data_IF_775432602208
#
_entry.id   IF_775432602208
#
_cell.length_a   1.000
_cell.length_b   1.000
_cell.length_c   1.000
_cell.angle_alpha   90.00
_cell.angle_beta   90.00
_cell.angle_gamma   90.00
#
_symmetry.space_group_name_H-M   'P 1'
#
loop_
_entity.id
_entity.type
_entity.pdbx_description
1 polymer ?
#
# COMPACT_ATOMS: atom_id res chain seq x y z
N UNK A 1 6.20 18.74 13.08
CA UNK A 1 6.52 17.96 12.02
C UNK A 1 8.40 17.18 12.08
N UNK A 2 7.90 16.05 12.00
CA UNK A 2 9.56 15.20 12.09
C UNK A 2 10.01 15.05 10.68
N UNK A 3 11.07 15.40 10.83
CA UNK A 3 11.98 15.21 9.39
C UNK A 3 13.35 14.26 9.83
N UNK A 4 13.79 13.53 8.53
CA UNK A 4 14.62 12.52 8.87
C UNK A 4 15.81 13.09 8.65
N UNK A 5 17.02 12.64 8.88
CA UNK A 5 18.87 13.37 8.59
C UNK A 5 18.96 13.75 7.63
N UNK A 6 17.97 13.76 6.35
CA UNK A 6 17.59 13.99 5.19
C UNK A 6 17.45 15.32 4.88
N UNK A 7 16.36 15.47 5.95
CA UNK A 7 15.78 16.98 5.58
C UNK A 7 14.20 16.17 4.99
N UNK A 8 13.67 15.20 5.24
CA UNK A 8 12.37 14.75 4.28
C UNK A 8 11.59 14.23 5.66
N UNK A 9 10.40 15.40 5.33
CA UNK A 9 9.01 15.49 6.39
C UNK A 9 8.49 13.78 6.05
N UNK A 10 8.38 13.53 7.44
CA UNK A 10 7.41 12.18 7.67
C UNK A 10 5.57 12.73 7.88
N UNK A 11 4.92 12.31 7.40
CA UNK A 11 3.93 12.82 7.34
C UNK A 11 2.86 11.77 6.81
N UNK A 12 3.88 10.80 6.62
CA UNK A 12 2.37 9.37 6.33
C UNK A 12 3.02 8.05 6.58
N UNK A 13 2.29 7.65 7.54
CA UNK A 13 2.57 5.68 7.99
C UNK A 13 1.75 5.11 7.37
N UNK A 14 2.15 3.79 6.86
CA UNK A 14 1.61 2.56 6.55
C UNK A 14 1.67 1.82 7.80
N UNK A 15 0.16 0.82 8.42
CA UNK A 15 0.49 -0.20 9.25
C UNK A 15 0.23 -1.39 8.73
N UNK A 16 0.61 -2.27 8.82
CA UNK A 16 0.08 -3.68 9.11
C UNK A 16 -0.68 -4.24 10.13
N UNK A 17 -1.65 -4.49 10.01
CA UNK A 17 -3.03 -5.30 10.99
C UNK A 17 -2.41 -6.35 11.24
N UNK A 18 -2.13 -7.05 10.06
CA UNK A 18 -2.65 -8.72 10.15
C UNK A 18 -1.37 -8.87 8.93
N UNK A 19 -0.66 -10.27 9.32
CA UNK A 19 -0.01 -11.01 8.31
C UNK A 19 -1.15 -12.48 7.75
N UNK A 20 -2.42 -12.61 8.08
CA UNK A 20 -3.50 -13.36 7.51
C UNK A 20 -3.91 -12.32 5.78
N UNK A 21 -3.86 -13.23 5.00
CA UNK A 21 -4.14 -12.99 3.85
C UNK A 21 -5.07 -14.28 3.20
N UNK A 22 -6.38 -13.53 2.58
CA UNK A 22 -6.94 -14.83 1.98
C UNK A 22 -6.58 -15.31 0.11
N UNK A 23 -5.63 -14.43 0.07
CA UNK A 23 -5.05 -14.62 -1.20
C UNK A 23 -3.78 -15.31 -1.15
N UNK A 24 -3.12 -15.84 -2.14
CA UNK A 24 -1.39 -16.12 -2.43
C UNK A 24 -0.35 -15.85 -3.39
N UNK A 25 -0.64 -14.46 -3.52
CA UNK A 25 -0.13 -13.58 -4.79
C UNK A 25 1.70 -14.61 -4.71
N UNK A 26 2.22 -14.99 -5.71
CA UNK A 26 3.61 -15.49 -5.98
C UNK A 26 4.43 -14.24 -5.43
N UNK A 27 4.33 -13.53 -5.61
CA UNK A 27 5.27 -11.78 -5.70
C UNK A 27 5.23 -11.68 -4.09
N UNK A 28 3.95 -11.68 -3.16
CA UNK A 28 3.57 -11.54 -1.93
C UNK A 28 4.06 -12.80 -0.82
N UNK A 29 2.82 -13.77 -1.01
CA UNK A 29 3.85 -14.84 -0.19
C UNK A 29 4.01 -16.22 -0.54
N UNK A 30 4.41 -16.64 -0.37
CA UNK A 30 5.07 -17.91 -0.99
C UNK A 30 3.72 -18.67 0.26
N UNK A 31 3.84 -20.48 -0.93
CA UNK A 31 2.28 -20.91 -0.35
C UNK A 31 2.72 -21.87 0.59
N UNK A 32 3.85 -21.93 1.48
CA UNK A 32 4.03 -22.55 3.02
C UNK A 32 4.00 -21.31 4.05
N UNK A 33 3.06 -20.87 4.31
CA UNK A 33 3.36 -19.77 5.92
C UNK A 33 2.28 -20.97 6.71
N UNK A 34 3.25 -21.09 8.05
CA UNK A 34 2.29 -21.57 8.89
C UNK A 34 1.26 -20.69 10.02
N UNK A 35 0.25 -20.96 10.63
CA UNK A 35 -0.15 -19.77 11.19
C UNK A 35 0.13 -19.11 12.37
N UNK A 36 1.43 -20.15 12.69
CA UNK A 36 1.73 -19.66 13.72
C UNK A 36 2.63 -18.29 14.28
N UNK A 37 2.46 -17.76 12.97
CA UNK A 37 2.96 -16.16 12.89
C UNK A 37 2.38 -14.93 13.85
N UNK A 38 1.35 -15.77 13.97
CA UNK A 38 -0.15 -14.78 14.53
C UNK A 38 0.28 -14.50 16.22
N UNK A 39 1.32 -14.89 16.98
CA UNK A 39 1.05 -14.60 18.22
C UNK A 39 1.43 -13.33 19.20
N UNK A 40 1.80 -12.42 18.54
CA UNK A 40 2.26 -10.91 18.48
C UNK A 40 1.99 -10.16 18.37
N UNK A 41 0.99 -10.04 16.84
CA UNK A 41 0.16 -8.98 16.19
C UNK A 41 0.34 -7.85 17.37
N UNK A 42 0.07 -6.47 16.98
CA UNK A 42 0.11 -5.26 17.74
C UNK A 42 -1.87 -4.91 18.10
N UNK A 43 -2.64 -5.04 19.17
CA UNK A 43 -3.55 -4.93 19.68
C UNK A 43 -4.19 -3.62 19.15
N UNK A 44 -5.63 -3.57 19.26
CA UNK A 44 -6.12 -1.96 19.16
C UNK A 44 -5.96 -0.98 19.90
N UNK A 45 -5.79 -1.11 21.31
CA UNK A 45 -4.84 -0.11 21.98
C UNK A 45 -3.93 0.12 21.79
N UNK A 46 -2.51 -0.77 21.88
CA UNK A 46 -1.45 -0.86 21.24
C UNK A 46 -1.30 0.31 19.90
N UNK A 47 -1.74 0.17 19.47
CA UNK A 47 -2.01 0.83 18.03
C UNK A 47 -2.35 2.21 18.44
N UNK A 48 -3.53 2.24 19.08
CA UNK A 48 -3.91 3.96 19.51
C UNK A 48 -2.69 4.20 20.47
N UNK A 49 -1.90 3.77 20.88
CA UNK A 49 -0.76 4.37 21.70
C UNK A 49 0.09 5.05 20.69
N UNK A 50 0.51 4.07 19.98
CA UNK A 50 1.55 4.29 18.58
C UNK A 50 0.86 5.44 17.33
N UNK A 51 -0.15 5.23 17.59
CA UNK A 51 -0.86 6.33 16.50
C UNK A 51 -0.86 7.79 17.02
N UNK A 52 -1.01 8.03 18.47
CA UNK A 52 -0.96 9.15 18.93
C UNK A 52 0.41 9.64 18.86
N UNK A 53 1.77 8.72 19.10
CA UNK A 53 2.83 8.99 18.83
C UNK A 53 3.14 9.75 17.56
N UNK A 54 2.62 9.22 16.61
CA UNK A 54 2.37 9.67 15.18
C UNK A 54 2.07 11.12 14.97
N UNK A 55 0.59 11.13 15.54
CA UNK A 55 0.13 12.33 15.36
C UNK A 55 0.81 13.37 16.16
N UNK A 56 1.73 13.27 17.16
CA UNK A 56 2.58 14.50 17.90
C UNK A 56 3.31 14.77 17.48
N UNK A 57 4.29 13.52 16.53
CA UNK A 57 5.16 13.66 15.61
C UNK A 57 5.07 14.66 14.21
N UNK A 58 3.29 15.14 14.00
CA UNK A 58 3.05 16.13 12.75
C UNK A 58 2.73 14.81 11.66
N UNK A 59 2.51 13.51 11.90
CA UNK A 59 2.13 12.84 10.79
C UNK A 59 0.42 12.98 10.75
N UNK A 60 0.26 12.82 9.06
CA UNK A 60 -1.36 13.66 8.56
C UNK A 60 -1.80 12.37 8.03
N UNK A 61 -1.75 11.64 7.90
CA UNK A 61 -2.00 10.26 6.83
C UNK A 61 -1.92 8.88 7.47
N UNK A 62 -2.60 8.21 7.49
CA UNK A 62 -2.72 6.84 8.02
C UNK A 62 -3.47 6.15 6.71
N UNK A 63 -2.28 4.96 6.86
CA UNK A 63 -2.52 3.59 5.57
C UNK A 63 -3.12 2.27 6.26
N UNK A 64 -4.17 1.88 6.21
CA UNK A 64 -4.18 0.78 7.25
C UNK A 64 -3.61 -0.26 5.74
N UNK A 65 -3.14 -1.41 6.32
CA UNK A 65 -2.50 -2.61 5.31
C UNK A 65 -2.34 -4.00 5.99
N UNK A 66 -1.66 -4.60 5.06
CA UNK A 66 -1.75 -6.35 6.32
C UNK A 66 -1.19 -7.30 5.21
N UNK A 67 -1.42 -8.16 5.34
CA UNK A 67 -1.54 -9.46 4.87
C UNK A 67 -3.14 -8.78 3.64
N UNK A 68 -4.57 -8.96 4.62
CA UNK A 68 -5.16 -8.47 3.84
C UNK A 68 -6.08 -7.91 5.59
N UNK A 69 -6.09 -6.50 5.44
CA UNK A 69 -6.83 -5.87 6.39
C UNK A 69 -8.50 -6.17 6.92
N UNK A 70 -8.95 -6.92 5.91
CA UNK A 70 -10.28 -6.77 6.06
C UNK A 70 -10.33 -8.39 6.63
N UNK A 71 -9.43 -9.05 7.13
CA UNK A 71 -8.95 -9.88 7.85
C UNK A 71 -8.72 -9.91 9.24
N UNK A 72 -8.23 -8.33 9.38
CA UNK A 72 -8.02 -7.90 10.89
C UNK A 72 -9.15 -8.08 12.16
N UNK A 73 -9.21 -7.94 13.06
CA UNK A 73 -10.31 -9.04 13.78
C UNK A 73 -11.31 -7.26 14.48
N UNK A 74 -10.52 -6.85 14.75
CA UNK A 74 -10.48 -5.13 15.45
C UNK A 74 -10.62 -4.17 14.52
N UNK A 75 -10.54 -4.26 13.24
CA UNK A 75 -10.62 -3.42 11.96
C UNK A 75 -11.62 -2.45 12.19
N UNK A 76 -12.96 -2.58 12.33
CA UNK A 76 -13.99 -1.82 12.77
C UNK A 76 -13.67 -1.16 13.89
N UNK A 77 -13.49 -1.50 15.39
CA UNK A 77 -13.13 -0.64 16.62
C UNK A 77 -11.52 0.40 16.35
N UNK A 78 -10.91 0.06 15.82
CA UNK A 78 -9.58 0.70 15.62
C UNK A 78 -9.97 1.60 14.48
N UNK A 79 -11.03 1.47 13.56
CA UNK A 79 -11.32 2.75 12.43
C UNK A 79 -11.99 3.86 13.27
N UNK A 80 -13.46 3.13 14.46
CA UNK A 80 -14.24 4.32 14.99
C UNK A 80 -13.15 5.12 15.92
N UNK A 81 -12.38 4.37 16.56
CA UNK A 81 -11.14 5.27 17.68
C UNK A 81 -10.54 6.26 17.06
N UNK A 82 -10.14 6.01 16.24
CA UNK A 82 -9.01 6.81 15.31
C UNK A 82 -9.35 7.74 14.45
N UNK A 83 -10.74 7.62 13.96
CA UNK A 83 -11.76 9.02 12.77
C UNK A 83 -12.13 9.26 14.12
N UNK A 84 -12.11 9.20 15.56
CA UNK A 84 -13.23 10.36 16.60
C UNK A 84 -12.12 10.95 16.79
N UNK A 85 -10.67 10.91 17.02
CA UNK A 85 -9.74 11.49 17.24
C UNK A 85 -9.50 12.49 16.87
N UNK A 86 -9.80 12.64 15.35
CA UNK A 86 -9.59 13.85 14.22
C UNK A 86 -7.59 14.18 14.07
N UNK A 87 -7.28 13.24 14.15
CA UNK A 87 -5.19 13.05 14.44
C UNK A 87 -5.05 12.91 13.45
N UNK A 88 -6.25 12.02 12.30
CA UNK A 88 -5.54 11.89 10.65
C UNK A 88 -5.87 12.89 9.68
N UNK A 89 -5.81 13.47 8.83
CA UNK A 89 -6.47 14.26 7.71
C UNK A 89 -7.07 12.96 6.72
N UNK A 90 -6.11 12.00 6.31
CA UNK A 90 -6.14 11.34 5.57
C UNK A 90 -6.35 9.45 6.01
N UNK A 91 -7.78 8.96 6.39
CA UNK A 91 -7.29 7.27 6.32
C UNK A 91 -7.67 6.38 5.72
N UNK A 92 -6.60 5.82 4.83
CA UNK A 92 -6.57 5.25 3.66
C UNK A 92 -6.65 3.49 4.54
N UNK A 93 -7.06 2.76 3.28
CA UNK A 93 -7.21 1.18 3.52
C UNK A 93 -6.28 0.91 1.87
N UNK A 94 -5.74 -0.35 2.07
CA UNK A 94 -4.98 -0.94 0.34
C UNK A 94 -5.96 -2.51 0.93
N UNK A 95 -6.59 -3.03 0.37
CA UNK A 95 -7.39 -4.28 0.34
C UNK A 95 -7.19 -5.02 -0.73
N UNK A 96 -6.88 -6.46 -0.99
CA UNK A 96 -6.99 -7.44 -2.35
C UNK A 96 -8.95 -7.44 -2.81
N UNK A 97 -9.93 -6.87 -1.95
CA UNK A 97 -11.14 -5.98 -2.64
C UNK A 97 -12.38 -7.14 -2.11
N UNK A 98 -11.46 -8.36 -2.30
CA UNK A 98 -12.07 -9.18 -2.03
C UNK A 98 -13.85 -9.44 -1.50
N UNK A 99 -13.26 -9.22 -0.06
CA UNK A 99 -14.15 -8.88 0.60
C UNK A 99 -14.74 -7.75 1.35
N UNK A 100 -14.54 -6.56 0.27
CA UNK A 100 -14.64 -5.41 0.75
C UNK A 100 -16.52 -5.08 0.38
N UNK A 101 -17.27 -5.51 -0.50
CA UNK A 101 -18.31 -5.69 -1.24
C UNK A 101 -19.63 -5.01 0.04
N UNK A 102 -19.60 -6.50 0.91
CA UNK A 102 -20.34 -6.09 2.08
C UNK A 102 -20.22 -5.18 3.35
N UNK A 103 -18.61 -4.56 3.07
CA UNK A 103 -18.03 -4.00 4.53
C UNK A 103 -18.08 -2.56 3.92
N UNK A 104 -17.90 -2.11 2.73
CA UNK A 104 -17.76 -1.02 1.93
C UNK A 104 -18.69 0.18 2.66
N UNK A 105 -20.06 -0.24 2.37
CA UNK A 105 -20.61 1.04 3.09
C UNK A 105 -20.59 1.48 5.11
N UNK A 106 -20.26 0.36 5.35
CA UNK A 106 -19.77 0.45 7.45
C UNK A 106 -18.38 1.16 7.42
N UNK A 107 -17.62 0.82 6.53
CA UNK A 107 -15.99 1.47 6.56
C UNK A 107 -16.09 2.91 6.15
N UNK A 108 -16.84 3.16 5.51
CA UNK A 108 -16.75 4.60 4.95
C UNK A 108 -17.74 5.39 5.84
N UNK A 109 -18.85 4.68 7.01
CA UNK A 109 -19.46 5.59 8.11
C UNK A 109 -18.35 5.45 8.96
N UNK A 110 -17.57 4.70 9.60
CA UNK A 110 -16.71 4.79 10.68
C UNK A 110 -15.49 5.42 10.22
N UNK A 111 -15.11 6.13 9.39
CA UNK A 111 -14.14 7.14 9.06
C UNK A 111 -13.23 6.80 7.98
N UNK A 112 -13.20 6.09 6.70
CA UNK A 112 -12.47 5.21 5.81
C UNK A 112 -12.32 6.16 5.35
N UNK A 113 -11.49 6.93 4.29
CA UNK A 113 -11.81 8.44 3.58
C UNK A 113 -11.70 7.61 2.19
N UNK A 114 -10.47 6.86 2.25
CA UNK A 114 -10.42 6.17 0.96
C UNK A 114 -10.06 4.74 0.50
N UNK A 115 -10.32 3.98 -0.15
CA UNK A 115 -9.48 2.71 -0.64
C UNK A 115 -8.86 2.87 -1.87
N UNK A 116 -7.75 1.98 -1.82
CA UNK A 116 -7.01 1.03 -3.25
C UNK A 116 -7.22 -0.37 -2.93
N UNK A 117 -7.45 -0.85 -4.07
CA UNK A 117 -7.94 -2.07 -4.29
C UNK A 117 -7.24 -2.54 -5.01
N UNK A 118 -6.43 -3.52 -5.03
CA UNK A 118 -5.27 -4.36 -5.65
C UNK A 118 -5.74 -5.42 -6.85
N UNK A 119 -5.62 -5.51 -8.19
CA UNK A 119 -6.18 -6.01 -9.32
C UNK A 119 -4.88 -6.16 -10.52
N UNK A 120 -4.28 -6.65 -10.15
CA UNK A 120 -3.08 -6.96 -11.01
C UNK A 120 -3.58 -7.86 -12.70
N UNK A 121 -4.83 -8.26 -12.76
CA UNK A 121 -5.45 -8.62 -14.03
C UNK A 121 -6.89 -8.56 -14.16
N UNK A 122 -7.41 -8.64 -15.41
CA UNK A 122 -8.66 -7.97 -15.98
C UNK A 122 -9.39 -9.30 -16.83
N UNK A 123 -8.77 -10.53 -16.94
CA UNK A 123 -8.83 -11.55 -17.12
C UNK A 123 -8.97 -12.83 -15.95
N UNK A 124 -9.83 -13.86 -15.84
CA UNK A 124 -9.95 -14.57 -14.64
C UNK A 124 -9.07 -15.86 -14.62
N UNK A 125 -8.27 -16.35 -15.96
CA UNK A 125 -7.15 -17.23 -15.81
C UNK A 125 -5.98 -16.68 -14.99
N UNK A 126 -5.64 -15.16 -15.59
CA UNK A 126 -4.44 -14.48 -15.28
C UNK A 126 -4.67 -13.96 -14.18
N UNK A 127 -6.13 -13.27 -13.97
CA UNK A 127 -6.33 -13.55 -11.99
C UNK A 127 -5.99 -14.20 -10.85
N UNK A 128 -6.76 -15.19 -11.75
CA UNK A 128 -6.29 -16.79 -11.00
C UNK A 128 -4.60 -16.82 -10.48
N UNK A 129 -4.20 -17.19 -11.35
CA UNK A 129 -2.70 -17.48 -11.45
C UNK A 129 -1.93 -16.41 -10.24
N UNK A 130 -2.48 -15.45 -10.69
CA UNK A 130 -1.68 -13.66 -10.11
C UNK A 130 -2.11 -13.87 -8.30
N UNK A 131 -3.14 -14.57 -8.38
CA UNK A 131 -3.71 -14.51 -6.94
C UNK A 131 -3.56 -15.89 -6.08
N UNK A 132 -3.27 -16.91 -6.60
CA UNK A 132 -3.38 -17.97 -5.98
C UNK A 132 -4.54 -18.64 -5.57
N UNK A 133 -5.58 -17.84 -6.26
CA UNK A 133 -7.24 -18.18 -5.55
C UNK A 133 -7.99 -18.03 -6.80
N UNK A 134 -8.74 -19.25 -7.09
CA UNK A 134 -9.27 -19.31 -7.79
C UNK A 134 -10.82 -18.79 -8.14
N UNK A 135 -11.56 -18.06 -9.09
CA UNK A 135 -12.54 -17.64 -9.08
C UNK A 135 -13.08 -16.37 -8.01
N UNK A 136 -12.22 -15.99 -7.27
CA UNK A 136 -12.32 -14.62 -6.37
C UNK A 136 -12.50 -12.92 -7.50
N UNK A 137 -12.05 -13.27 -8.58
CA UNK A 137 -12.46 -11.78 -9.28
C UNK A 137 -13.63 -10.95 -9.67
N UNK A 138 -14.37 -11.87 -9.42
CA UNK A 138 -16.03 -11.80 -9.16
C UNK A 138 -16.37 -10.76 -8.02
N UNK A 139 -15.68 -11.01 -6.76
CA UNK A 139 -15.66 -10.43 -5.93
C UNK A 139 -14.78 -9.14 -5.60
N UNK A 140 -13.56 -9.39 -6.18
CA UNK A 140 -12.95 -8.15 -6.11
C UNK A 140 -13.60 -6.97 -7.67
N UNK A 141 -14.28 -7.10 -8.45
CA UNK A 141 -15.24 -6.49 -9.25
C UNK A 141 -16.14 -5.98 -8.35
N UNK A 142 -17.25 -6.65 -7.45
CA UNK A 142 -18.31 -6.44 -6.48
C UNK A 142 -17.78 -5.35 -5.75
N UNK A 143 -16.37 -5.69 -5.10
CA UNK A 143 -15.79 -4.91 -4.28
C UNK A 143 -15.77 -3.35 -4.41
N UNK A 144 -15.22 -3.10 -5.95
CA UNK A 144 -15.03 -1.87 -6.71
C UNK A 144 -16.14 -1.09 -6.07
N UNK A 145 -17.48 -1.78 -7.12
CA UNK A 145 -18.96 -1.51 -7.22
C UNK A 145 -19.23 -0.64 -5.74
N UNK A 146 -19.08 -1.67 -4.84
CA UNK A 146 -19.58 -1.53 -3.78
C UNK A 146 -18.71 -0.21 -2.85
N UNK A 147 -17.51 0.22 -3.54
CA UNK A 147 -16.45 1.13 -2.49
C UNK A 147 -17.26 2.27 -3.51
N UNK A 148 -17.29 2.48 -4.84
CA UNK A 148 -18.06 3.81 -5.60
C UNK A 148 -19.82 4.23 -4.88
N UNK A 149 -20.39 2.82 -5.11
CA UNK A 149 -22.12 3.30 -4.37
C UNK A 149 -21.63 3.82 -2.99
N UNK A 150 -21.11 3.05 -1.70
CA UNK A 150 -20.41 3.93 -0.89
C UNK A 150 -19.79 5.04 -0.67
N UNK A 151 -19.37 5.69 -1.93
CA UNK A 151 -19.36 6.90 -1.32
C UNK A 151 -17.68 7.49 -1.64
N UNK A 152 -16.96 6.30 -1.32
CA UNK A 152 -15.82 6.39 -1.77
C UNK A 152 -15.50 7.35 -2.66
N UNK A 153 -14.78 8.40 -2.72
CA UNK A 153 -13.77 9.28 -3.62
C UNK A 153 -12.53 8.85 -3.73
N UNK A 154 -12.20 9.09 -5.10
CA UNK A 154 -10.65 8.69 -5.55
C UNK A 154 -10.43 7.40 -5.00
N UNK A 155 -11.33 6.46 -5.87
CA UNK A 155 -11.05 4.69 -5.69
C UNK A 155 -9.61 4.90 -6.27
N UNK A 156 -8.91 3.97 -6.36
CA UNK A 156 -7.50 3.60 -6.71
C UNK A 156 -7.59 2.26 -6.67
N UNK A 157 -6.94 1.70 -8.39
CA UNK A 157 -6.88 0.45 -8.50
C UNK A 157 -5.36 0.22 -9.17
N UNK A 158 -4.60 -0.89 -8.20
CA UNK A 158 -3.15 -0.89 -8.18
C UNK A 158 -3.24 -2.47 -9.01
N UNK A 159 -2.29 -2.25 -10.05
CA UNK A 159 -1.70 -3.12 -10.89
C UNK A 159 -0.06 -3.25 -10.53
N UNK A 160 0.41 -4.80 -10.16
CA UNK A 160 2.10 -4.79 -10.15
C UNK A 160 1.92 -5.14 -11.51
N UNK A 161 3.00 -4.96 -12.13
CA UNK A 161 3.51 -5.04 -13.58
C UNK A 161 4.76 -6.39 -13.35
N UNK A 162 3.92 -7.53 -12.88
CA UNK A 162 5.36 -8.88 -12.73
C UNK A 162 6.12 -9.38 -14.03
N UNK A 163 5.63 -8.67 -15.38
CA UNK A 163 6.19 -9.29 -16.50
C UNK A 163 5.73 -7.99 -17.58
N UNK A 164 6.38 -7.92 -18.75
CA UNK A 164 5.66 -7.10 -20.03
C UNK A 164 4.46 -7.42 -20.41
N UNK A 165 3.40 -7.05 -20.26
CA UNK A 165 2.11 -7.22 -20.66
C UNK A 165 1.97 -7.27 -22.05
N UNK A 166 1.42 -8.04 -23.20
CA UNK A 166 1.26 -8.07 -24.50
C UNK A 166 0.19 -6.99 -24.76
N UNK A 167 -0.25 -6.70 -25.58
CA UNK A 167 -0.76 -5.54 -26.31
C UNK A 167 -2.04 -5.37 -26.02
N UNK A 168 -3.20 -6.44 -26.06
CA UNK A 168 -3.98 -7.61 -26.29
C UNK A 168 -4.51 -6.76 -24.52
N UNK A 169 -3.00 -7.49 -24.02
CA UNK A 169 -3.58 -7.73 -22.08
C UNK A 169 -3.64 -5.95 -22.04
N UNK A 170 -2.49 -4.92 -22.42
CA UNK A 170 -3.01 -3.80 -22.09
C UNK A 170 -4.22 -2.96 -22.39
N UNK A 171 -4.54 -3.46 -23.65
CA UNK A 171 -6.36 -2.69 -24.16
C UNK A 171 -7.12 -3.56 -23.71
N UNK A 172 -6.92 -4.19 -23.12
CA UNK A 172 -8.38 -4.98 -22.02
C UNK A 172 -8.21 -3.97 -20.95
N UNK A 173 -6.77 -3.77 -20.18
CA UNK A 173 -6.73 -3.05 -18.87
C UNK A 173 -7.30 -1.74 -19.62
N UNK A 174 -6.97 -1.09 -20.37
CA UNK A 174 -7.49 0.28 -20.82
C UNK A 174 -9.30 0.09 -21.00
N UNK A 175 -9.54 -0.61 -21.13
CA UNK A 175 -11.10 -0.93 -21.40
C UNK A 175 -11.94 -0.57 -19.82
N UNK A 176 -10.97 -1.35 -19.40
CA UNK A 176 -11.87 -1.39 -17.95
C UNK A 176 -11.42 0.03 -16.75
N UNK A 177 -10.34 0.58 -17.10
CA UNK A 177 -10.03 2.18 -17.08
C UNK A 177 -11.29 2.73 -17.37
N UNK A 178 -11.53 2.80 -18.55
CA UNK A 178 -12.89 3.08 -18.98
C UNK A 178 -14.49 3.01 -18.41
N UNK A 179 -14.34 1.82 -17.63
CA UNK A 179 -15.91 1.23 -17.02
C UNK A 179 -16.05 2.24 -16.37
N UNK A 180 -14.86 2.48 -15.14
CA UNK A 180 -15.67 3.27 -13.62
C UNK A 180 -14.55 4.64 -13.69
N UNK A 181 -14.96 5.32 -12.69
CA UNK A 181 -14.47 6.34 -12.29
C UNK A 181 -13.52 6.19 -11.19
N UNK A 182 -12.67 5.43 -11.66
CA UNK A 182 -11.52 5.05 -10.62
C UNK A 182 -9.92 5.75 -11.23
N UNK A 183 -9.04 5.95 -10.44
CA UNK A 183 -8.03 5.74 -10.82
C UNK A 183 -6.81 4.82 -10.47
N UNK A 184 -6.52 4.55 -12.07
CA UNK A 184 -5.74 3.36 -12.11
C UNK A 184 -4.22 3.47 -12.28
N UNK A 185 -3.21 2.62 -10.78
CA UNK A 185 -2.12 3.00 -10.60
C UNK A 185 -1.15 1.46 -10.92
N UNK A 186 0.13 2.01 -12.14
CA UNK A 186 0.38 0.86 -12.30
C UNK A 186 1.98 1.04 -11.77
N UNK A 187 2.58 -0.37 -10.71
CA UNK A 187 2.95 -0.32 -9.69
C UNK A 187 4.25 -1.41 -10.92
N UNK A 188 5.85 -1.06 -10.22
CA UNK A 188 6.94 -1.61 -11.20
C UNK A 188 7.22 -2.39 -9.89
N UNK A 189 7.81 -3.49 -10.71
CA UNK A 189 8.04 -4.74 -9.84
C UNK A 189 9.05 -4.41 -9.01
N UNK A 190 9.03 -5.10 -7.85
CA UNK A 190 10.26 -4.96 -6.81
C UNK A 190 10.67 -6.36 -6.87
N UNK A 191 11.71 -7.15 -7.32
CA UNK A 191 12.18 -8.23 -6.76
C UNK A 191 12.36 -8.61 -5.35
N UNK A 192 12.16 -9.03 -4.47
CA UNK A 192 12.34 -9.87 -3.84
C UNK A 192 12.33 -11.31 -3.02
N UNK A 193 13.90 -11.40 -2.35
CA UNK A 193 14.28 -12.50 -1.86
C UNK A 193 14.87 -13.27 -3.88
N UNK A 194 15.18 -12.98 -4.32
CA UNK A 194 15.97 -13.87 -5.60
C UNK A 194 14.44 -13.45 -6.82
N UNK A 195 13.61 -13.06 -6.62
CA UNK A 195 12.66 -13.58 -7.58
C UNK A 195 12.95 -13.43 -8.81
N UNK A 196 12.44 -13.88 -10.10
CA UNK A 196 12.91 -13.85 -11.29
C UNK A 196 11.91 -12.98 -12.50
N UNK A 197 10.85 -12.33 -11.61
CA UNK A 197 9.68 -11.61 -12.53
C UNK A 197 10.97 -10.00 -12.70
N UNK A 198 10.64 -10.04 -14.03
CA UNK A 198 11.00 -8.79 -14.83
C UNK A 198 10.06 -7.90 -15.20
N UNK A 199 9.26 -6.27 -14.15
CA UNK A 199 8.64 -5.80 -15.11
C UNK A 199 9.07 -4.66 -16.22
N UNK A 200 8.25 -4.07 -16.79
CA UNK A 200 8.98 -3.05 -17.53
C UNK A 200 9.37 -1.74 -17.02
N UNK A 201 10.18 -1.43 -17.30
CA UNK A 201 11.08 0.22 -17.06
C UNK A 201 9.57 1.32 -17.00
N UNK A 202 9.93 2.22 -16.45
CA UNK A 202 8.81 3.68 -16.43
C UNK A 202 9.00 3.96 -17.82
N UNK A 203 10.10 4.40 -18.50
CA UNK A 203 10.02 4.38 -20.07
C UNK A 203 9.15 3.08 -20.81
N UNK A 204 9.50 2.25 -20.49
CA UNK A 204 9.07 0.91 -21.31
C UNK A 204 7.52 1.07 -21.11
N UNK A 205 6.89 1.58 -19.96
CA UNK A 205 5.33 1.18 -19.83
C UNK A 205 4.91 2.11 -20.53
N UNK A 206 5.72 3.63 -20.50
CA UNK A 206 4.60 4.70 -20.70
C UNK A 206 4.55 4.44 -22.27
N UNK A 207 5.71 4.87 -22.78
CA UNK A 207 5.65 4.36 -24.06
C UNK A 207 5.16 3.59 -24.56
N UNK A 208 4.82 2.10 -24.25
CA UNK A 208 4.04 1.54 -24.67
C UNK A 208 2.09 1.74 -24.42
N UNK A 209 1.65 2.48 -23.44
CA UNK A 209 0.47 2.93 -23.33
C UNK A 209 0.41 4.42 -24.13
N UNK A 210 1.40 5.15 -24.57
CA UNK A 210 1.28 6.18 -25.90
C UNK A 210 1.24 6.07 -26.90
N UNK A 211 1.62 4.54 -27.65
CA UNK A 211 1.24 3.84 -29.04
C UNK A 211 -0.11 3.14 -28.46
N UNK A 212 -0.13 2.75 -27.80
CA UNK A 212 -1.71 2.05 -27.62
C UNK A 212 -3.08 3.36 -28.02
N UNK A 213 -2.78 4.29 -26.92
CA UNK A 213 -3.74 5.03 -27.01
C UNK A 213 -3.86 5.37 -27.59
N UNK A 214 -2.82 6.05 -28.93
CA UNK A 214 -2.35 6.99 -29.93
C UNK A 214 -2.30 8.64 -29.48
N UNK A 215 -1.60 8.71 -28.33
CA UNK A 215 -1.07 10.10 -27.72
C UNK A 215 0.13 9.98 -26.97
N UNK A 216 0.54 11.44 -26.81
CA UNK A 216 1.26 11.27 -25.49
C UNK A 216 0.73 11.39 -24.17
N UNK A 217 1.32 10.77 -23.05
CA UNK A 217 0.74 11.19 -21.85
C UNK A 217 1.22 12.69 -21.31
N UNK A 218 0.27 12.98 -20.50
CA UNK A 218 0.27 14.16 -19.99
C UNK A 218 0.56 14.00 -18.76
N UNK A 219 1.67 14.83 -18.22
CA UNK A 219 2.10 14.86 -16.51
C UNK A 219 0.90 16.12 -16.17
N UNK A 220 0.54 15.39 -15.07
CA UNK A 220 -0.62 15.85 -14.08
C UNK A 220 -0.66 16.22 -12.77
N UNK A 221 -0.07 17.84 -12.64
CA UNK A 221 0.19 18.44 -11.30
C UNK A 221 -0.19 18.48 -10.17
N UNK A 222 -1.68 17.88 -9.88
CA UNK A 222 -2.48 17.72 -8.71
C UNK A 222 -1.97 15.51 -7.95
N UNK A 223 -1.91 15.90 -6.92
CA UNK A 223 -1.59 14.34 -6.01
C UNK A 223 -3.18 14.46 -5.31
N UNK A 224 -3.25 12.47 -5.88
CA UNK A 224 -4.20 12.40 -5.25
C UNK A 224 -3.94 12.15 -3.59
N UNK A 225 -3.11 11.97 -2.61
CA UNK A 225 -3.56 12.34 -1.40
C UNK A 225 -1.87 12.24 -1.44
N UNK A 226 -1.06 11.48 -0.20
CA UNK A 226 0.24 11.48 0.06
C UNK A 226 0.95 10.79 -0.52
N UNK A 227 0.44 9.55 -1.39
CA UNK A 227 1.55 8.27 -1.72
C UNK A 227 2.31 9.37 -2.87
N UNK A 228 2.99 7.98 -3.16
CA UNK A 228 4.60 8.71 -4.12
C UNK A 228 3.98 8.69 -5.98
N UNK A 229 2.77 8.64 -5.94
CA UNK A 229 2.42 8.00 -7.27
C UNK A 229 2.70 9.71 -8.44
N UNK A 230 3.45 9.70 -9.30
CA UNK A 230 3.13 10.40 -10.70
C UNK A 230 1.91 10.03 -11.56
N UNK A 231 1.39 11.59 -11.90
CA UNK A 231 -0.12 10.91 -12.53
C UNK A 231 0.22 11.57 -13.75
N UNK A 232 -0.48 10.95 -14.76
CA UNK A 232 -0.68 11.34 -16.05
C UNK A 232 -1.67 11.45 -16.84
N UNK A 233 -2.44 11.67 -17.76
CA UNK A 233 -3.74 12.15 -18.15
C UNK A 233 -3.43 11.48 -19.77
N UNK A 234 -4.28 10.51 -19.83
CA UNK A 234 -4.72 9.53 -20.93
C UNK A 234 -5.10 10.27 -22.22
N UNK A 235 -4.54 10.07 -23.65
CA UNK A 235 -5.73 11.19 -24.54
C UNK A 235 -7.31 11.63 -24.79
N UNK A 236 -7.64 10.67 -23.86
CA UNK A 236 -9.14 10.67 -23.15
C UNK A 236 -9.59 11.43 -22.04
N UNK A 237 -8.56 11.73 -22.16
CA UNK A 237 -8.72 12.79 -20.23
C UNK A 237 -9.18 12.17 -19.03
N UNK A 238 -8.57 10.49 -19.31
CA UNK A 238 -8.61 9.43 -18.06
C UNK A 238 -6.90 9.64 -17.47
N UNK A 239 -7.34 9.46 -16.05
CA UNK A 239 -6.15 9.81 -15.53
C UNK A 239 -5.32 8.26 -15.39
N UNK A 240 -3.97 8.08 -14.59
CA UNK A 240 -3.33 6.58 -14.83
C UNK A 240 -2.42 7.65 -13.46
N UNK A 241 -1.97 6.75 -12.58
CA UNK A 241 -0.52 6.48 -11.72
C UNK A 241 0.55 5.77 -11.88
N UNK A 242 1.72 6.17 -12.15
CA UNK A 242 2.76 5.43 -11.89
C UNK A 242 4.01 5.43 -10.73
N UNK A 243 3.62 3.88 -10.40
CA UNK A 243 4.54 3.90 -8.89
C UNK A 243 5.60 2.73 -9.41
N UNK A 244 7.08 3.91 -9.52
CA UNK A 244 8.48 2.82 -10.34
C UNK A 244 9.23 3.36 -9.41
N UNK A 245 9.39 3.07 -8.53
CA UNK A 245 10.24 2.72 -7.20
C UNK A 245 12.17 2.43 -7.55
N UNK A 246 12.26 1.39 -8.62
CA UNK A 246 13.20 0.89 -8.98
C UNK A 246 14.00 1.76 -10.63
N UNK A 247 13.16 1.52 -11.15
CA UNK A 247 13.37 2.39 -12.54
C UNK A 247 13.96 3.99 -12.70
N UNK A 248 11.94 4.81 -11.53
CA UNK A 248 11.81 6.08 -11.50
C UNK A 248 11.93 6.26 -10.03
N UNK A 249 13.03 6.80 -9.26
CA UNK A 249 13.05 6.30 -7.75
C UNK A 249 12.96 8.27 -7.39
N UNK A 250 12.06 8.10 -6.69
CA UNK A 250 11.10 8.94 -5.62
C UNK A 250 12.00 9.11 -4.00
N UNK A 251 13.01 8.59 -3.61
CA UNK A 251 13.66 8.30 -2.68
C UNK A 251 13.71 9.81 -2.00
N UNK A 252 13.99 10.66 -2.16
CA UNK A 252 14.52 12.50 -2.59
C UNK A 252 13.25 13.05 -1.76
N UNK A 253 12.61 12.30 -1.83
CA UNK A 253 10.92 12.86 -1.65
C UNK A 253 10.22 12.26 -0.67
N UNK A 254 10.42 11.37 -0.40
CA UNK A 254 10.02 10.05 0.71
C UNK A 254 9.68 10.57 1.72
N UNK A 255 8.31 10.41 2.02
CA UNK A 255 7.32 11.17 2.92
C UNK A 255 6.88 10.64 4.49
N UNK A 256 7.66 9.01 4.20
CA UNK A 256 6.60 7.63 4.99
C UNK A 256 7.09 6.76 5.16
N UNK A 257 6.81 5.89 6.28
CA UNK A 257 7.40 4.64 7.30
C UNK A 257 6.47 3.77 6.89
N UNK A 258 6.63 2.60 7.66
CA UNK A 258 6.11 1.31 7.79
C UNK A 258 6.28 0.49 9.01
N UNK A 259 4.88 0.31 9.83
CA UNK A 259 5.04 -0.58 11.17
C UNK A 259 4.40 -1.99 10.33
N UNK A 260 5.16 -2.78 10.56
CA UNK A 260 5.06 -4.11 10.68
C UNK A 260 3.61 -4.62 11.60
N UNK A 261 2.88 -5.73 10.95
CA UNK A 261 2.00 -6.61 12.17
C UNK A 261 2.51 -6.71 13.68
N UNK A 262 3.51 -7.13 13.68
CA UNK A 262 4.28 -7.67 14.63
C UNK A 262 4.74 -5.88 15.68
N UNK A 263 4.57 -5.16 15.15
CA UNK A 263 4.83 -3.61 15.82
C UNK A 263 6.58 -3.18 15.89
N UNK A 264 7.37 -3.49 14.30
CA UNK A 264 8.41 -3.31 14.16
C UNK A 264 8.33 -1.35 13.01
N UNK A 265 8.76 -0.71 13.63
CA UNK A 265 9.11 0.41 12.63
C UNK A 265 10.09 0.21 11.42
N UNK A 266 9.50 0.03 10.55
CA UNK A 266 10.92 -0.05 9.12
C UNK A 266 10.82 1.51 8.65
N UNK A 267 11.88 1.50 8.15
CA UNK A 267 12.27 3.35 7.86
C UNK A 267 12.37 3.22 5.97
N UNK A 268 12.54 2.04 5.69
CA UNK A 268 12.04 1.79 4.27
C UNK A 268 11.59 0.48 3.30
N UNK A 269 10.94 0.42 2.93
CA UNK A 269 10.14 -0.76 2.07
C UNK A 269 11.49 -1.98 1.34
N UNK A 270 12.76 -1.25 1.41
CA UNK A 270 13.87 -1.94 0.22
C UNK A 270 15.04 -2.33 1.37
N UNK A 271 14.92 -1.82 2.55
CA UNK A 271 15.80 -1.98 3.85
C UNK A 271 15.24 -3.09 5.05
N UNK A 272 16.56 -3.59 5.67
CA UNK A 272 15.88 -3.93 6.77
C UNK A 272 16.14 -3.21 8.21
N UNK A 273 16.49 -2.05 8.13
CA UNK A 273 16.44 -1.30 9.41
C UNK A 273 15.01 -1.32 10.12
N UNK A 274 15.21 -1.76 10.91
CA UNK A 274 13.64 -1.84 12.14
C UNK A 274 14.13 -1.49 13.52
N UNK A 275 13.07 -0.44 14.13
CA UNK A 275 12.77 -0.60 15.58
C UNK A 275 11.80 -1.13 16.15
N UNK A 276 11.67 -1.69 17.44
CA UNK A 276 10.93 -2.42 17.99
C UNK A 276 9.79 -1.49 18.71
N UNK A 277 8.64 -0.84 18.26
CA UNK A 277 7.90 0.01 18.67
C UNK A 277 7.03 -0.47 19.89
N UNK A 278 6.55 -1.94 19.19
CA UNK A 278 5.48 -2.94 20.08
C UNK A 278 6.06 -3.02 21.09
N UNK A 279 7.69 -3.40 21.53
CA UNK A 279 8.10 -3.77 22.60
C UNK A 279 8.23 -2.10 23.85
N UNK A 280 8.12 -1.15 23.19
CA UNK A 280 8.35 0.18 23.54
C UNK A 280 7.26 0.11 24.50
N UNK A 281 5.95 0.05 23.64
CA UNK A 281 4.53 0.33 24.47
C UNK A 281 4.29 -1.00 25.20
N UNK A 282 4.54 -2.03 24.90
CA UNK A 282 4.39 -3.33 26.23
C UNK A 282 5.48 -2.93 27.23
N UNK A 283 6.23 -2.65 27.09
CA UNK A 283 7.09 -1.78 28.51
C UNK A 283 6.48 -0.61 29.42
N UNK A 284 5.54 0.37 28.66
CA UNK A 284 5.18 0.76 29.32
C UNK A 284 5.43 2.40 29.33
N UNK A 285 6.06 2.61 27.84
CA UNK A 285 6.45 3.62 27.36
C UNK A 285 4.82 4.23 26.81
N UNK A 286 4.68 5.92 27.03
CA UNK A 286 3.53 6.65 26.77
C UNK A 286 3.38 7.30 25.36
N UNK A 287 2.64 8.03 25.11
CA UNK A 287 2.63 8.19 23.64
C UNK A 287 3.29 9.49 23.18
N UNK A 288 3.77 10.25 24.10
CA UNK A 288 5.09 11.42 24.34
C UNK A 288 6.45 10.57 24.44
N UNK A 289 6.71 9.98 25.17
CA UNK A 289 7.90 9.08 25.17
C UNK A 289 8.15 8.21 23.85
N UNK A 290 7.40 7.73 23.81
CA UNK A 290 7.52 6.65 22.59
C UNK A 290 7.51 8.11 20.91
N UNK A 291 6.69 9.24 20.98
CA UNK A 291 6.88 9.96 19.98
C UNK A 291 8.79 10.05 19.74
N UNK A 292 9.35 10.59 20.87
CA UNK A 292 10.88 10.62 20.79
C UNK A 292 11.64 9.67 20.29
N UNK A 293 11.26 8.65 20.59
CA UNK A 293 11.62 7.37 20.73
C UNK A 293 11.53 7.01 18.90
N UNK A 294 10.39 7.05 18.17
CA UNK A 294 10.63 7.18 16.99
C UNK A 294 11.12 8.23 16.42
N UNK A 295 11.31 9.49 16.90
CA UNK A 295 12.16 10.31 16.31
C UNK A 295 13.51 10.16 16.11
N UNK A 296 14.12 9.40 16.76
CA UNK A 296 15.40 9.25 17.46
C UNK A 296 15.73 8.21 16.03
N UNK A 297 14.90 6.91 16.26
CA UNK A 297 14.63 5.88 14.83
C UNK A 297 14.46 7.02 13.80
N UNK A 298 14.26 7.41 13.28
CA UNK A 298 14.00 7.96 12.04
C UNK A 298 14.62 8.45 11.56
N UNK A 299 16.42 8.87 12.37
CA UNK A 299 17.50 9.62 12.08
C UNK A 299 18.41 8.66 11.45
N UNK A 300 17.89 7.37 12.02
CA UNK A 300 19.08 6.25 11.28
C UNK A 300 18.18 5.67 9.97
N UNK A 301 17.65 6.55 9.09
CA UNK A 301 16.99 6.60 8.14
C UNK A 301 18.17 6.94 6.54
N UNK A 302 18.26 6.08 5.84
CA UNK A 302 19.10 6.30 4.98
C UNK A 302 18.98 7.26 4.09
N UNK A 303 19.54 8.17 2.82
CA UNK A 303 19.46 8.33 2.10
C UNK A 303 18.61 7.86 0.79
N UNK A 304 19.12 6.99 0.31
CA UNK A 304 18.25 5.51 -0.58
C UNK A 304 18.76 4.28 -0.39
N UNK A 305 17.46 3.83 -0.96
CA UNK A 305 18.17 2.25 -1.14
C UNK A 305 19.11 1.76 -2.01
N UNK A 306 19.57 0.78 -1.20
CA UNK A 306 20.90 0.69 -2.48
C UNK A 306 20.45 -0.61 -3.06
N UNK A 307 19.11 -0.50 -3.44
CA UNK A 307 18.64 -1.48 -4.32
C UNK A 307 18.20 -2.50 -3.51
N UNK A 308 17.82 -4.10 -4.16
CA UNK A 308 17.24 -5.25 -3.46
C UNK A 308 19.10 -5.77 -2.98
N UNK A 309 19.47 -6.38 -1.97
CA UNK A 309 20.71 -6.66 -1.49
C UNK A 309 20.23 -7.94 -0.74
N UNK A 310 21.05 -8.97 -2.25
CA UNK A 310 20.82 -10.74 -2.27
C UNK A 310 21.34 -10.93 -0.97
N UNK A 311 22.04 -10.57 -0.05
CA UNK A 311 22.98 -10.90 0.76
C UNK A 311 22.51 -10.31 2.41
N UNK A 312 21.08 -9.65 2.35
CA UNK A 312 20.69 -9.54 3.70
C UNK A 312 18.99 -10.37 3.60
N UNK A 313 18.91 -10.82 4.70
CA UNK A 313 17.48 -11.68 5.28
C UNK A 313 16.11 -10.62 4.86
N UNK A 314 15.97 -10.34 3.89
CA UNK A 314 14.64 -9.35 3.87
C UNK A 314 13.44 -10.13 4.48
N UNK A 315 12.58 -9.32 5.21
CA UNK A 315 11.27 -10.19 5.48
C UNK A 315 9.80 -10.11 3.91
N UNK A 316 9.72 -10.57 3.95
CA UNK A 316 8.45 -10.89 2.83
C UNK A 316 7.43 -9.50 2.61
N UNK A 317 7.15 -9.50 1.64
CA UNK A 317 6.15 -8.41 1.17
C UNK A 317 5.07 -8.48 2.15
N UNK A 318 4.64 -9.17 2.27
CA UNK A 318 3.07 -9.61 3.53
C UNK A 318 3.35 -9.32 4.78
N UNK A 319 4.58 -9.62 4.98
CA UNK A 319 5.09 -9.24 6.60
C UNK A 319 4.98 -7.60 6.69
N UNK A 320 5.36 -6.82 5.87
CA UNK A 320 5.69 -5.43 5.92
C UNK A 320 4.62 -4.80 5.08
N UNK A 321 2.78 -5.23 5.14
CA UNK A 321 2.21 -4.35 4.07
C UNK A 321 2.40 -4.12 3.20
N UNK A 322 2.26 -4.49 2.50
CA UNK A 322 2.51 -4.90 0.52
C UNK A 322 1.71 -3.68 -0.21
#
# INVERSE_FOLDING_TARGET
>A
MVTDSWGRTIEYVRISLTEACNFCCPYCRPEEITPESQHNLVNADEWMVILEAYHRLGVRALRLTGGEPLLYPQLEELLQRVAATGWFEDISMTTNGSLLAPKAKRLRQLGLSRVNISLDAVDETTFDTRTGRRGQMANVLAGIEAALQAGFVNVKINTVLMESLSDDSVRALLAYIDRWPVIWRFIEYMPFQGDTFKGPSFEEWRAQLERLTGGELREVRHVHGFGPASYYALPNGREVGFIFPMSHSYCDSCNRVRMTADGKLRLCLLRDDEADIARQVRQGLDSEALAMYIAEALQLRKEKHDGISMDTPQREMWRIGG
#
